data_IF_072888233075
#
_entry.id   IF_072888233075
#
_cell.length_a   1.000
_cell.length_b   1.000
_cell.length_c   1.000
_cell.angle_alpha   90.00
_cell.angle_beta   90.00
_cell.angle_gamma   90.00
#
_symmetry.space_group_name_H-M   'P 1'
#
loop_
_entity.id
_entity.type
_entity.pdbx_description
1 polymer ?
#
# COMPACT_ATOMS: atom_id res chain seq x y z
N UNK A 1 -13.80 -19.45 19.84
CA UNK A 1 -14.64 -18.93 19.25
C UNK A 1 -15.34 -19.95 19.01
N UNK A 2 -16.75 -19.73 19.89
CA UNK A 2 -18.29 -20.56 19.92
C UNK A 2 -19.05 -20.20 19.01
N UNK A 3 -19.63 -20.82 18.39
CA UNK A 3 -20.59 -19.98 17.29
C UNK A 3 -21.96 -20.92 17.56
N UNK A 4 -23.15 -19.96 17.83
CA UNK A 4 -24.63 -19.90 17.92
C UNK A 4 -25.24 -19.14 16.75
N UNK A 5 -26.60 -20.21 16.71
CA UNK A 5 -27.66 -19.62 15.51
C UNK A 5 -28.02 -18.29 16.07
N UNK A 6 -28.49 -17.22 15.62
CA UNK A 6 -29.14 -16.18 15.49
C UNK A 6 -30.57 -16.51 16.68
N UNK A 7 -31.72 -17.83 15.91
CA UNK A 7 -32.11 -18.49 16.88
C UNK A 7 -32.10 -18.58 18.47
N UNK A 8 -30.94 -19.41 18.44
CA UNK A 8 -30.19 -19.83 19.75
C UNK A 8 -29.77 -18.52 20.77
N UNK A 9 -29.17 -17.35 20.10
CA UNK A 9 -29.00 -16.51 20.69
C UNK A 9 -29.94 -15.73 21.69
N UNK A 10 -31.08 -15.32 20.94
CA UNK A 10 -31.76 -14.92 20.62
C UNK A 10 -33.31 -15.89 22.12
N UNK A 11 -33.12 -16.97 22.36
CA UNK A 11 -33.69 -18.11 23.02
C UNK A 11 -33.07 -17.93 24.33
N UNK A 12 -31.43 -17.71 24.29
CA UNK A 12 -30.59 -18.46 25.40
C UNK A 12 -29.85 -17.35 25.67
N UNK A 13 -29.91 -16.15 25.64
CA UNK A 13 -29.40 -14.76 25.83
C UNK A 13 -28.77 -14.81 27.25
N UNK A 14 -29.15 -15.26 27.94
CA UNK A 14 -28.85 -15.71 29.51
C UNK A 14 -27.32 -16.24 29.68
N UNK A 15 -27.60 -17.73 28.70
CA UNK A 15 -26.54 -18.61 28.95
C UNK A 15 -25.50 -17.71 28.02
N UNK A 16 -25.81 -17.21 26.90
CA UNK A 16 -24.80 -16.87 25.91
C UNK A 16 -23.74 -15.90 27.16
N UNK A 17 -24.42 -14.67 27.21
CA UNK A 17 -24.09 -13.65 28.43
C UNK A 17 -23.15 -14.38 29.91
N UNK A 18 -23.14 -15.55 30.28
CA UNK A 18 -22.46 -16.38 30.93
C UNK A 18 -21.23 -17.21 30.26
N UNK A 19 -21.38 -16.98 29.31
CA UNK A 19 -20.06 -17.82 28.46
C UNK A 19 -19.15 -16.87 28.11
N UNK A 20 -19.45 -15.07 27.86
CA UNK A 20 -18.88 -14.39 27.33
C UNK A 20 -17.28 -14.11 28.32
N UNK A 21 -17.81 -14.71 29.56
CA UNK A 21 -16.81 -14.40 30.51
C UNK A 21 -15.32 -15.60 30.23
N UNK A 22 -15.91 -16.46 29.36
CA UNK A 22 -14.58 -17.21 28.75
C UNK A 22 -14.14 -17.35 27.41
N UNK A 23 -15.00 -16.60 26.31
CA UNK A 23 -14.50 -16.70 25.13
C UNK A 23 -15.89 -15.68 24.30
N UNK A 24 -15.61 -14.84 23.23
CA UNK A 24 -16.09 -14.69 21.95
C UNK A 24 -16.76 -15.68 21.67
N UNK A 25 -18.30 -15.21 21.64
CA UNK A 25 -19.53 -15.76 21.01
C UNK A 25 -19.63 -15.30 19.32
N UNK A 26 -19.91 -16.08 18.61
CA UNK A 26 -20.00 -15.98 16.68
C UNK A 26 -21.66 -16.12 17.01
N UNK A 27 -22.50 -15.55 16.24
CA UNK A 27 -23.67 -15.55 15.99
C UNK A 27 -24.08 -15.81 14.60
N UNK A 28 -24.15 -16.90 14.01
CA UNK A 28 -24.76 -17.29 12.24
C UNK A 28 -26.25 -16.90 11.95
N UNK A 29 -26.09 -16.58 10.81
CA UNK A 29 -27.84 -16.55 10.65
C UNK A 29 -27.51 -17.14 8.96
N UNK A 30 -28.41 -18.17 8.33
CA UNK A 30 -27.98 -18.94 7.17
C UNK A 30 -26.26 -19.05 6.79
N UNK A 31 -25.82 -19.92 7.71
CA UNK A 31 -24.33 -20.26 7.60
C UNK A 31 -23.30 -19.20 7.15
N UNK A 32 -24.09 -17.85 7.76
CA UNK A 32 -22.68 -16.59 7.40
C UNK A 32 -22.79 -15.96 9.02
N UNK A 33 -21.99 -15.98 9.66
CA UNK A 33 -21.50 -15.03 10.98
C UNK A 33 -22.13 -13.73 10.70
N UNK A 34 -23.01 -13.07 11.37
CA UNK A 34 -23.58 -11.97 11.29
C UNK A 34 -23.00 -10.95 12.41
N UNK A 35 -22.92 -11.83 13.73
CA UNK A 35 -22.30 -10.63 14.59
C UNK A 35 -21.00 -11.37 15.21
N UNK A 36 -20.78 -10.50 15.97
CA UNK A 36 -19.62 -11.23 17.49
C UNK A 36 -19.64 -10.68 18.67
N UNK A 37 -19.91 -11.80 19.80
CA UNK A 37 -20.44 -10.68 21.05
C UNK A 37 -19.08 -11.08 22.09
N UNK A 38 -18.83 -10.41 22.57
CA UNK A 38 -17.64 -10.33 23.70
C UNK A 38 -17.30 -9.22 24.94
N UNK A 39 -17.09 -9.52 25.72
CA UNK A 39 -16.90 -8.61 27.05
C UNK A 39 -16.29 -7.28 26.39
N UNK A 40 -16.74 -6.50 27.35
CA UNK A 40 -16.07 -5.18 26.91
C UNK A 40 -14.51 -5.07 27.00
N UNK A 41 -13.46 -5.99 28.02
CA UNK A 41 -12.69 -5.89 27.92
C UNK A 41 -11.69 -6.75 26.89
N UNK A 42 -12.69 -7.93 26.85
CA UNK A 42 -12.18 -8.44 25.19
C UNK A 42 -12.32 -8.08 23.87
N UNK A 43 -13.23 -7.01 23.78
CA UNK A 43 -13.26 -6.10 23.04
C UNK A 43 -12.13 -4.61 22.71
N UNK A 44 -11.95 -4.50 24.03
CA UNK A 44 -10.60 -3.48 24.29
C UNK A 44 -9.13 -3.78 23.68
N UNK A 45 -9.38 -5.42 24.06
CA UNK A 45 -7.68 -6.22 23.65
C UNK A 45 -7.80 -6.49 22.40
N UNK A 46 -8.62 -6.29 21.74
CA UNK A 46 -8.84 -6.39 19.95
C UNK A 46 -7.84 -5.37 19.41
N UNK A 47 -7.16 -5.68 18.35
CA UNK A 47 -6.60 -4.55 17.35
C UNK A 47 -7.59 -4.01 16.71
N UNK A 48 -7.45 -2.45 16.78
CA UNK A 48 -8.10 -1.59 16.03
C UNK A 48 -7.76 -2.00 14.67
N UNK A 49 -8.70 -2.54 13.64
CA UNK A 49 -8.55 -2.65 12.28
C UNK A 49 -8.30 -1.54 11.86
N UNK A 50 -8.69 -0.23 11.93
CA UNK A 50 -7.98 0.96 11.26
C UNK A 50 -6.49 1.01 11.71
N UNK A 51 -6.66 1.20 12.99
CA UNK A 51 -4.45 1.28 12.99
C UNK A 51 -4.24 0.70 12.40
N UNK A 52 -4.25 -1.18 12.43
CA UNK A 52 -3.84 -1.80 12.03
C UNK A 52 -3.77 -1.49 10.27
N UNK A 53 -4.53 -0.86 9.87
CA UNK A 53 -4.61 -0.86 8.18
C UNK A 53 -3.74 0.28 8.11
N UNK A 54 -3.87 1.12 8.86
CA UNK A 54 -3.05 2.70 8.28
C UNK A 54 -1.35 2.20 8.70
N UNK A 55 -1.40 1.23 10.16
CA UNK A 55 0.26 0.94 9.84
C UNK A 55 1.20 0.22 8.41
N UNK A 56 -0.01 -0.72 8.06
CA UNK A 56 -0.27 -1.63 7.06
C UNK A 56 0.29 -0.62 5.78
N UNK A 57 -0.54 0.59 5.76
CA UNK A 57 -0.70 1.41 4.76
C UNK A 57 0.95 2.31 4.68
N UNK A 58 1.73 2.60 5.74
CA UNK A 58 2.69 3.47 5.99
C UNK A 58 3.53 2.49 5.86
N UNK A 59 3.73 1.15 6.31
CA UNK A 59 4.83 0.06 5.99
C UNK A 59 5.32 0.18 4.68
N UNK A 60 3.68 -0.22 3.51
CA UNK A 60 3.83 -0.09 2.24
C UNK A 60 4.56 1.21 1.42
N UNK A 61 4.33 2.45 1.94
CA UNK A 61 4.71 3.59 1.63
C UNK A 61 6.36 4.34 2.07
N UNK A 62 6.98 3.48 2.94
CA UNK A 62 8.31 3.36 3.37
C UNK A 62 8.52 2.43 2.53
N UNK A 63 8.39 1.50 2.14
CA UNK A 63 8.85 0.47 0.76
C UNK A 63 8.91 0.88 -0.34
N UNK A 64 7.96 1.10 -0.79
CA UNK A 64 8.08 2.34 -1.78
C UNK A 64 8.67 3.75 -2.03
N UNK A 65 9.43 4.20 -0.75
CA UNK A 65 10.17 5.60 -0.34
C UNK A 65 11.76 4.49 -1.05
N UNK A 66 12.01 3.40 -0.43
CA UNK A 66 13.22 2.78 -0.50
C UNK A 66 13.71 2.46 -1.51
N UNK A 67 12.53 2.11 -2.55
CA UNK A 67 13.30 1.62 -3.60
C UNK A 67 13.18 2.75 -5.03
N UNK A 68 12.25 3.90 -4.28
CA UNK A 68 12.85 4.97 -5.19
C UNK A 68 13.72 5.60 -4.83
N UNK A 69 14.37 5.62 -3.51
CA UNK A 69 16.10 6.06 -3.17
C UNK A 69 16.81 4.86 -3.84
N UNK A 70 16.78 3.79 -4.05
CA UNK A 70 17.57 3.02 -4.63
C UNK A 70 17.59 3.47 -6.01
N UNK A 71 16.84 3.58 -6.70
CA UNK A 71 16.91 3.73 -8.09
C UNK A 71 17.97 5.22 -8.45
N UNK A 72 17.21 6.47 -7.38
CA UNK A 72 17.94 7.59 -7.43
C UNK A 72 19.20 7.33 -6.91
N UNK A 73 19.97 6.37 -6.19
CA UNK A 73 21.29 6.28 -6.07
C UNK A 73 21.94 5.60 -7.25
N UNK A 74 21.09 4.40 -7.92
CA UNK A 74 22.12 4.31 -9.10
C UNK A 74 21.75 5.09 -10.48
N UNK A 75 20.96 6.03 -10.58
CA UNK A 75 20.73 6.56 -11.46
C UNK A 75 22.21 7.64 -11.33
N UNK A 76 22.55 8.49 -10.00
CA UNK A 76 23.57 8.73 -9.39
C UNK A 76 24.91 8.35 -10.48
N UNK A 77 25.00 6.96 -9.54
CA UNK A 77 26.47 6.52 -9.62
C UNK A 77 26.74 5.54 -10.66
N UNK A 78 25.77 5.39 -11.40
CA UNK A 78 25.54 5.39 -13.13
C UNK A 78 26.66 5.45 -14.11
N UNK A 79 27.37 5.23 -14.79
CA UNK A 79 28.16 6.07 -16.23
C UNK A 79 26.82 6.65 -17.17
N UNK A 80 26.92 7.85 -17.71
CA UNK A 80 26.51 8.90 -18.06
C UNK A 80 25.37 7.94 -19.58
N UNK A 81 26.11 6.99 -19.80
CA UNK A 81 25.57 6.57 -20.82
C UNK A 81 24.10 5.02 -20.64
N UNK A 82 24.35 4.69 -19.26
CA UNK A 82 23.56 3.98 -18.33
C UNK A 82 22.24 4.73 -17.82
N UNK A 83 22.59 5.51 -17.62
CA UNK A 83 21.55 6.74 -16.99
C UNK A 83 20.47 7.54 -17.66
N UNK A 84 20.96 7.58 -19.41
CA UNK A 84 20.13 7.68 -20.24
C UNK A 84 19.34 6.59 -21.07
N UNK A 85 19.99 5.22 -20.66
CA UNK A 85 19.40 4.44 -20.86
C UNK A 85 18.05 3.68 -19.65
N UNK A 86 18.36 4.28 -18.43
CA UNK A 86 16.99 3.82 -17.69
C UNK A 86 16.21 4.90 -17.79
N UNK A 87 16.51 6.36 -17.88
CA UNK A 87 15.24 7.40 -18.45
C UNK A 87 14.58 6.93 -19.73
N UNK A 88 15.28 6.95 -20.49
CA UNK A 88 14.51 6.35 -21.72
C UNK A 88 14.10 5.06 -21.67
N UNK A 89 14.25 4.08 -20.78
CA UNK A 89 13.54 2.73 -20.75
C UNK A 89 12.13 3.47 -19.78
N UNK A 90 12.62 4.42 -18.23
CA UNK A 90 10.70 4.64 -17.88
C UNK A 90 9.78 6.05 -18.74
N UNK A 91 10.66 6.46 -20.10
CA UNK A 91 10.27 6.72 -20.83
C UNK A 91 9.23 6.42 -21.26
N UNK A 92 9.92 5.08 -22.19
CA UNK A 92 8.61 3.91 -22.76
C UNK A 92 8.09 3.49 -22.15
N UNK A 93 7.69 3.36 -21.07
CA UNK A 93 6.93 2.93 -19.74
C UNK A 93 5.71 3.52 -19.66
N UNK A 94 5.93 4.86 -19.30
CA UNK A 94 4.98 6.62 -19.67
C UNK A 94 4.49 6.67 -20.63
N UNK A 95 4.99 6.70 -21.71
CA UNK A 95 4.73 6.19 -23.01
C UNK A 95 3.71 5.57 -23.20
N UNK A 96 3.87 4.25 -23.13
CA UNK A 96 2.85 3.18 -22.93
C UNK A 96 1.39 3.32 -22.04
N UNK A 97 1.96 3.42 -20.87
CA UNK A 97 0.38 3.87 -20.10
C UNK A 97 0.15 5.27 -20.84
N UNK A 98 0.06 6.12 -21.85
CA UNK A 98 -0.55 7.12 -22.33
C UNK A 98 -1.18 6.53 -23.05
N UNK A 99 -0.78 5.56 -24.36
CA UNK A 99 -1.38 5.37 -25.76
C UNK A 99 -2.40 4.19 -25.06
N UNK A 100 -2.71 3.29 -23.89
CA UNK A 100 -3.41 2.49 -23.20
C UNK A 100 -4.12 3.29 -22.50
N UNK A 101 -4.02 4.47 -22.23
CA UNK A 101 -4.70 5.22 -21.03
C UNK A 101 -4.63 4.53 -19.61
N UNK A 102 -3.97 4.13 -19.13
CA UNK A 102 -3.72 3.53 -18.04
C UNK A 102 -3.54 4.24 -16.63
N UNK A 103 -3.53 5.40 -16.75
CA UNK A 103 -3.28 6.52 -16.33
C UNK A 103 -3.77 7.85 -16.47
N UNK A 104 -3.93 8.73 -15.24
CA UNK A 104 -4.46 10.21 -15.79
C UNK A 104 -3.87 11.13 -16.54
N UNK A 105 -4.36 11.92 -16.64
CA UNK A 105 -3.52 12.78 -17.67
C UNK A 105 -2.49 13.46 -16.90
N UNK A 106 -3.18 14.25 -15.99
CA UNK A 106 -2.13 14.81 -14.92
C UNK A 106 -0.84 13.86 -14.37
N UNK A 107 -1.38 12.95 -14.37
CA UNK A 107 -0.29 12.00 -13.54
C UNK A 107 0.62 11.41 -14.65
N UNK A 108 0.43 11.29 -15.55
CA UNK A 108 1.67 11.02 -17.42
C UNK A 108 2.30 12.28 -17.32
N UNK A 109 1.65 13.69 -17.18
CA UNK A 109 2.55 15.13 -17.74
C UNK A 109 3.69 15.19 -16.61
N UNK A 110 3.10 14.58 -15.59
CA UNK A 110 3.91 15.01 -14.04
C UNK A 110 5.13 14.14 -14.41
N UNK A 111 5.09 12.70 -14.72
CA UNK A 111 6.20 11.73 -14.98
C UNK A 111 6.91 12.18 -16.20
N UNK A 112 6.57 12.99 -17.27
CA UNK A 112 7.14 13.13 -18.53
C UNK A 112 8.53 14.65 -18.13
N UNK A 113 7.21 15.52 -17.24
CA UNK A 113 8.19 16.57 -16.33
C UNK A 113 9.13 16.12 -15.51
N UNK A 114 9.15 15.44 -15.04
CA UNK A 114 9.91 14.65 -13.83
C UNK A 114 11.26 13.67 -14.82
N UNK A 115 10.88 13.47 -15.79
CA UNK A 115 11.81 12.57 -16.45
C UNK A 115 12.89 13.49 -17.72
N UNK A 116 12.44 14.35 -18.06
CA UNK A 116 13.10 15.92 -18.62
C UNK A 116 14.03 16.45 -18.10
N UNK A 117 14.16 16.03 -16.86
CA UNK A 117 14.95 16.87 -15.65
C UNK A 117 16.39 16.28 -15.37
N UNK A 118 17.83 16.93 -15.60
CA UNK A 118 18.85 16.48 -14.64
C UNK A 118 18.84 15.64 -13.69
N UNK A 119 19.61 14.12 -14.39
CA UNK A 119 19.49 12.94 -12.82
C UNK A 119 19.42 13.32 -11.80
N UNK A 120 20.54 14.32 -11.42
CA UNK A 120 20.73 15.05 -10.34
C UNK A 120 19.35 14.96 -9.77
N UNK A 121 18.52 16.34 -10.72
CA UNK A 121 17.19 16.73 -9.47
C UNK A 121 16.56 15.80 -9.86
N UNK A 122 15.85 14.71 -10.92
CA UNK A 122 15.14 13.64 -10.73
C UNK A 122 15.28 12.65 -9.46
N UNK A 123 16.41 12.49 -9.05
CA UNK A 123 16.88 11.79 -7.97
C UNK A 123 16.22 12.82 -6.97
N UNK A 124 16.43 13.79 -6.76
CA UNK A 124 16.11 14.58 -5.69
C UNK A 124 14.67 14.60 -5.07
N UNK A 125 13.26 14.96 -6.52
CA UNK A 125 12.46 14.59 -6.82
C UNK A 125 11.81 12.98 -6.39
N UNK A 126 12.56 12.07 -6.77
CA UNK A 126 12.22 10.87 -6.44
C UNK A 126 11.95 10.62 -4.93
N UNK A 127 13.09 11.19 -4.11
CA UNK A 127 13.02 10.83 -2.78
C UNK A 127 12.32 11.65 -1.89
N UNK A 128 11.80 12.70 -2.59
CA UNK A 128 11.02 14.03 -1.50
C UNK A 128 9.70 13.39 -1.54
N UNK A 129 8.92 14.88 -1.05
CA UNK A 129 7.55 14.98 -1.57
C UNK A 129 6.84 15.70 -2.88
N UNK A 130 7.97 16.54 -3.44
CA UNK A 130 7.99 17.30 -4.71
C UNK A 130 6.43 17.60 -5.08
N UNK A 131 6.38 19.05 -4.20
CA UNK A 131 4.79 19.51 -4.19
C UNK A 131 3.94 18.67 -3.96
N UNK A 132 3.80 17.77 -3.09
CA UNK A 132 3.13 16.84 -2.94
C UNK A 132 2.49 15.77 -3.91
N UNK A 133 3.19 15.50 -4.67
CA UNK A 133 3.36 14.27 -5.60
C UNK A 133 4.23 13.11 -5.32
N UNK A 134 5.21 13.20 -4.47
CA UNK A 134 5.76 12.03 -4.22
C UNK A 134 5.38 10.75 -3.52
N UNK A 135 4.21 10.57 -3.10
CA UNK A 135 3.51 9.83 -2.49
C UNK A 135 2.92 8.97 -3.98
N UNK A 136 2.52 9.87 -4.82
CA UNK A 136 1.67 9.60 -5.97
C UNK A 136 2.19 9.27 -7.15
N UNK A 137 3.29 9.81 -7.50
CA UNK A 137 5.05 8.66 -8.04
C UNK A 137 5.09 7.62 -7.58
N UNK A 138 5.38 7.61 -6.51
CA UNK A 138 5.88 6.23 -5.87
C UNK A 138 5.24 5.29 -6.06
N UNK A 139 3.45 5.18 -6.08
CA UNK A 139 2.68 3.90 -6.33
C UNK A 139 2.83 3.11 -6.94
N UNK A 140 2.84 4.10 -8.79
CA UNK A 140 3.32 3.42 -9.63
C UNK A 140 4.39 3.97 -10.46
N UNK A 141 6.05 3.57 -10.39
CA UNK A 141 7.08 4.09 -11.12
C UNK A 141 6.97 3.25 -12.06
N UNK A 142 7.86 4.34 -13.04
CA UNK A 142 8.31 3.58 -14.16
C UNK A 142 9.38 2.79 -14.10
N UNK A 143 10.43 2.99 -13.12
CA UNK A 143 11.56 2.37 -13.18
C UNK A 143 10.78 1.14 -12.50
N UNK A 144 11.12 -0.26 -13.50
CA UNK A 144 10.27 -0.95 -13.18
C UNK A 144 11.25 -2.66 -12.42
N UNK A 145 12.73 -2.21 -13.04
CA UNK A 145 13.69 -3.47 -12.51
C UNK A 145 15.03 -2.37 -12.26
N UNK A 146 15.00 -2.54 -11.11
CA UNK A 146 16.76 -2.51 -10.45
C UNK A 146 17.75 -3.50 -11.26
N UNK A 147 18.25 -2.94 -11.92
CA UNK A 147 19.61 -3.60 -12.62
C UNK A 147 20.34 -4.39 -11.33
N UNK A 148 20.88 -5.44 -11.90
CA UNK A 148 21.59 -6.23 -10.55
C UNK A 148 22.70 -5.32 -10.45
N UNK A 149 22.97 -5.00 -9.43
CA UNK A 149 24.26 -4.18 -9.00
C UNK A 149 25.24 -5.18 -9.62
N UNK A 150 26.40 -4.60 -10.57
CA UNK A 150 27.41 -5.24 -10.79
C UNK A 150 28.59 -5.48 -9.81
N UNK A 151 28.54 -6.61 -9.27
CA UNK A 151 29.72 -6.91 -8.49
C UNK A 151 30.83 -6.97 -8.58
#
# INVERSE_FOLDING_TARGET
>A
MYTVTASQAKQNFGALIGRLSQSPVAIERHQKIVAIVMSPESAAAMPDPRQAARAQQQQREQQRLMRHQQWALELLCAPKRLQQQHVQAARQVVERWQAEHLCSHDYIERWQQWLALPVTELAQRMCGDADGWGLAMRQNSPFIAVPAVHA
#
